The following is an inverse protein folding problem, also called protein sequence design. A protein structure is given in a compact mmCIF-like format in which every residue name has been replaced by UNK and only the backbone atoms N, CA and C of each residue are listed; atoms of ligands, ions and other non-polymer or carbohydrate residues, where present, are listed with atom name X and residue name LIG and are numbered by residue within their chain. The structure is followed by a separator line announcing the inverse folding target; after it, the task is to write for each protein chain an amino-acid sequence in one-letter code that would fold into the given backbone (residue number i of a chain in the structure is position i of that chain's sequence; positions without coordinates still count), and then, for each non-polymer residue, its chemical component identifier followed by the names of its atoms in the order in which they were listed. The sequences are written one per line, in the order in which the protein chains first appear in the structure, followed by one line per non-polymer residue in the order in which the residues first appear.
data_IF_164267169510
#
_entry.id   IF_164267169510
#
_cell.length_a   1.000
_cell.length_b   1.000
_cell.length_c   1.000
_cell.angle_alpha   90.00
_cell.angle_beta   90.00
_cell.angle_gamma   90.00
#
_symmetry.space_group_name_H-M   'P 1'
#
loop_
_entity.id
_entity.type
_entity.pdbx_description
1 polymer ?
#
# COMPACT_ATOMS: atom_id res chain seq x y z
N UNK A 1 -27.56 4.25 -25.64
CA UNK A 1 -26.12 3.45 -24.82
C UNK A 1 -25.71 4.02 -23.81
N UNK A 2 -25.00 5.08 -23.90
CA UNK A 2 -23.70 5.84 -22.62
C UNK A 2 -24.50 6.09 -21.14
N UNK A 3 -25.76 6.48 -21.71
CA UNK A 3 -26.25 6.80 -20.27
C UNK A 3 -27.17 5.54 -18.89
N UNK A 4 -27.02 4.83 -20.20
CA UNK A 4 -27.48 3.38 -19.23
C UNK A 4 -26.41 3.05 -18.46
N UNK A 5 -24.92 2.49 -18.75
CA UNK A 5 -23.92 2.32 -18.86
C UNK A 5 -23.31 3.05 -17.19
N UNK A 6 -23.73 4.60 -17.40
CA UNK A 6 -23.07 5.32 -15.95
C UNK A 6 -24.04 5.15 -15.12
N UNK A 7 -25.32 5.06 -15.07
CA UNK A 7 -26.33 4.96 -14.39
C UNK A 7 -26.18 3.36 -13.39
N UNK A 8 -25.45 2.18 -13.86
CA UNK A 8 -25.22 1.18 -13.70
C UNK A 8 -23.94 1.41 -13.09
N UNK A 9 -23.06 2.19 -13.41
CA UNK A 9 -21.74 2.25 -12.43
C UNK A 9 -22.16 3.18 -11.62
N UNK A 10 -22.89 4.13 -11.35
CA UNK A 10 -23.21 4.81 -9.85
C UNK A 10 -24.02 3.83 -9.49
N UNK A 11 -24.90 2.99 -9.20
CA UNK A 11 -25.74 2.36 -8.76
C UNK A 11 -24.79 1.22 -7.90
N UNK A 12 -23.57 0.90 -9.09
CA UNK A 12 -22.60 -0.11 -8.47
C UNK A 12 -21.79 0.22 -7.19
N UNK A 13 -21.81 1.35 -7.33
CA UNK A 13 -20.76 2.49 -6.38
C UNK A 13 -21.68 3.01 -5.04
N UNK A 14 -22.68 3.28 -5.40
CA UNK A 14 -23.57 3.51 -4.37
C UNK A 14 -23.82 2.48 -3.21
N UNK A 15 -24.34 0.95 -4.08
CA UNK A 15 -24.58 -0.10 -3.43
C UNK A 15 -23.27 -0.50 -2.47
N UNK A 16 -21.98 -0.28 -3.45
CA UNK A 16 -20.50 -0.73 -2.62
C UNK A 16 -20.60 0.38 -1.46
N UNK A 17 -20.85 1.42 -1.64
CA UNK A 17 -20.41 2.74 -0.20
C UNK A 17 -21.50 1.99 0.76
N UNK A 18 -22.79 1.59 0.24
CA UNK A 18 -23.93 1.14 1.44
C UNK A 18 -22.93 -0.21 2.55
N UNK A 19 -23.34 -1.13 1.82
CA UNK A 19 -22.20 -2.23 2.24
C UNK A 19 -21.27 -1.55 2.85
N UNK A 20 -20.15 -0.92 2.65
CA UNK A 20 -19.33 -0.87 3.31
C UNK A 20 -19.53 0.02 4.89
N UNK A 21 -20.78 0.58 4.80
CA UNK A 21 -21.12 1.64 5.73
C UNK A 21 -21.57 0.07 6.85
N UNK A 22 -22.25 -0.43 6.63
CA UNK A 22 -23.20 -1.70 7.19
C UNK A 22 -22.22 -2.02 8.17
N UNK A 23 -21.01 -2.78 6.94
CA UNK A 23 -20.01 -3.34 7.68
C UNK A 23 -19.79 -2.34 8.95
N UNK A 24 -19.16 -1.35 8.62
CA UNK A 24 -18.70 -0.44 9.63
C UNK A 24 -19.12 -0.49 10.50
N UNK A 25 -21.13 -0.10 10.53
CA UNK A 25 -21.59 0.21 11.92
C UNK A 25 -21.54 -1.30 12.78
N UNK A 26 -21.55 -2.73 12.16
CA UNK A 26 -21.54 -3.63 12.82
C UNK A 26 -20.67 -4.01 13.21
N UNK A 27 -19.28 -3.66 12.90
CA UNK A 27 -18.07 -3.49 13.05
C UNK A 27 -18.07 -2.57 14.44
N UNK A 28 -18.35 -1.84 14.71
CA UNK A 28 -18.56 -0.77 15.92
C UNK A 28 -19.23 -1.35 17.14
N UNK A 29 -20.48 -1.81 16.68
CA UNK A 29 -21.10 -2.40 17.02
C UNK A 29 -20.67 -3.55 17.87
N UNK A 30 -20.16 -4.34 17.50
CA UNK A 30 -19.45 -5.64 18.05
C UNK A 30 -18.42 -5.34 18.83
N UNK A 31 -17.31 -4.05 18.39
CA UNK A 31 -16.05 -3.85 19.46
C UNK A 31 -16.91 -3.10 20.52
N UNK A 32 -18.06 -2.82 20.18
CA UNK A 32 -18.60 -1.54 21.95
C UNK A 32 -18.86 -2.84 22.86
N UNK A 33 -19.26 -3.59 22.46
CA UNK A 33 -19.81 -4.94 23.09
C UNK A 33 -18.71 -5.91 23.63
N UNK A 34 -17.95 -6.11 22.87
CA UNK A 34 -16.53 -6.45 22.69
C UNK A 34 -15.57 -5.68 24.13
N UNK A 35 -15.87 -4.33 24.26
CA UNK A 35 -15.24 -3.54 24.99
C UNK A 35 -15.74 -3.70 26.37
N UNK A 36 -17.61 -3.41 26.54
CA UNK A 36 -18.24 -3.94 27.87
C UNK A 36 -18.08 -4.77 28.08
N UNK A 37 -17.91 -6.02 27.27
CA UNK A 37 -17.57 -7.58 28.28
C UNK A 37 -16.59 -7.39 28.83
N UNK A 38 -15.71 -7.22 28.26
CA UNK A 38 -14.63 -6.69 28.51
C UNK A 38 -14.33 -5.81 29.82
N UNK A 39 -15.17 -5.40 30.57
CA UNK A 39 -15.40 -4.40 31.72
C UNK A 39 -16.02 -5.40 33.16
N UNK A 40 -16.40 -6.47 32.38
CA UNK A 40 -17.26 -7.99 33.41
C UNK A 40 -16.60 -8.80 33.87
N UNK A 41 -16.76 -9.53 35.07
CA UNK A 41 -15.87 -10.54 35.52
C UNK A 41 -15.39 -11.83 34.27
N UNK A 42 -16.24 -11.64 32.84
CA UNK A 42 -15.81 -12.53 32.45
C UNK A 42 -14.26 -12.42 31.56
N UNK A 43 -13.79 -11.00 31.94
CA UNK A 43 -12.64 -10.69 31.24
C UNK A 43 -11.78 -11.36 30.92
N UNK A 44 -11.21 -12.55 32.21
CA UNK A 44 -9.81 -13.50 31.66
C UNK A 44 -10.00 -14.53 30.94
N UNK A 45 -11.46 -14.61 30.56
CA UNK A 45 -12.00 -15.52 29.99
C UNK A 45 -12.17 -15.17 28.64
N UNK A 46 -12.44 -13.98 28.15
CA UNK A 46 -12.76 -13.25 26.80
C UNK A 46 -11.22 -13.15 26.47
N UNK A 47 -10.47 -12.51 26.99
CA UNK A 47 -8.81 -11.78 27.10
C UNK A 47 -8.11 -13.48 26.32
N UNK A 48 -8.36 -14.43 27.16
CA UNK A 48 -7.61 -15.41 26.87
C UNK A 48 -8.04 -16.17 25.52
N UNK A 49 -9.37 -16.49 24.62
CA UNK A 49 -9.91 -16.56 24.02
C UNK A 49 -9.50 -15.55 22.87
N UNK A 50 -9.02 -14.32 23.20
CA UNK A 50 -8.80 -13.36 21.58
C UNK A 50 -7.53 -13.43 21.45
N UNK A 51 -6.32 -13.89 22.73
CA UNK A 51 -5.34 -14.31 22.53
C UNK A 51 -5.09 -15.53 22.25
N UNK A 52 -5.79 -16.44 22.08
CA UNK A 52 -5.73 -17.82 21.25
C UNK A 52 -6.21 -17.33 20.05
N UNK A 53 -7.50 -16.71 19.90
CA UNK A 53 -7.48 -16.57 18.48
C UNK A 53 -6.45 -16.02 17.43
N UNK A 54 -6.03 -14.65 18.42
CA UNK A 54 -4.73 -14.36 17.60
C UNK A 54 -3.46 -15.01 17.47
N UNK A 55 -3.34 -15.78 18.38
CA UNK A 55 -2.20 -17.20 18.43
C UNK A 55 -2.08 -17.47 17.28
N UNK A 56 -3.40 -18.23 16.92
CA UNK A 56 -3.71 -19.42 16.19
C UNK A 56 -3.61 -18.97 14.59
N UNK A 57 -4.11 -17.58 14.68
CA UNK A 57 -4.19 -16.73 13.32
C UNK A 57 -2.60 -16.38 12.88
N UNK A 58 -2.12 -16.07 13.65
CA UNK A 58 -0.31 -15.95 14.02
C UNK A 58 0.07 -16.82 13.54
N UNK A 59 -0.04 -18.12 14.10
CA UNK A 59 0.58 -19.42 13.28
C UNK A 59 0.20 -19.99 12.60
N UNK A 60 -0.95 -19.66 11.80
CA UNK A 60 -1.38 -19.87 10.14
C UNK A 60 -0.82 -19.10 9.44
N UNK A 61 -0.71 -17.72 9.29
CA UNK A 61 -0.44 -16.70 8.94
C UNK A 61 1.19 -16.81 8.65
N UNK A 62 2.04 -17.55 9.68
CA UNK A 62 3.87 -17.03 9.87
C UNK A 62 4.23 -18.55 10.25
N UNK A 63 3.35 -20.17 10.09
CA UNK A 63 4.06 -20.98 9.98
C UNK A 63 5.00 -21.43 9.11
N UNK A 64 4.81 -21.28 7.70
CA UNK A 64 5.13 -21.40 6.14
C UNK A 64 6.36 -20.17 6.47
N UNK A 65 6.34 -19.03 6.90
CA UNK A 65 7.88 -18.49 7.39
C UNK A 65 9.04 -19.05 7.53
N UNK A 66 8.56 -20.40 8.35
CA UNK A 66 9.48 -21.12 9.39
C UNK A 66 10.52 -22.02 8.93
N UNK A 67 9.85 -22.16 7.66
CA UNK A 67 10.90 -23.58 6.76
C UNK A 67 10.74 -23.15 5.35
N UNK A 68 12.22 -22.40 4.94
CA UNK A 68 12.14 -21.63 4.07
C UNK A 68 13.69 -22.59 3.33
N UNK A 69 13.66 -22.76 1.68
CA UNK A 69 14.75 -23.48 1.25
C UNK A 69 15.84 -22.40 1.05
N UNK A 70 17.46 -22.70 1.27
CA UNK A 70 18.33 -22.26 1.06
C UNK A 70 18.72 -22.53 -0.19
N UNK A 71 19.57 -21.18 -0.90
CA UNK A 71 19.97 -21.28 -2.33
C UNK A 71 20.79 -22.78 -2.71
N UNK A 72 21.11 -23.81 -1.89
CA UNK A 72 21.09 -24.80 -2.92
C UNK A 72 20.26 -26.26 -2.26
N UNK A 73 18.78 -25.24 -2.28
CA UNK A 73 18.13 -26.31 -2.36
C UNK A 73 17.65 -27.30 -0.55
N UNK A 74 18.50 -26.95 0.38
CA UNK A 74 18.33 -27.28 1.88
C UNK A 74 16.87 -26.82 2.18
N UNK A 75 16.66 -27.64 2.92
CA UNK A 75 15.76 -26.88 4.03
C UNK A 75 15.60 -26.34 5.21
N UNK A 76 15.56 -24.72 5.52
CA UNK A 76 16.05 -24.30 7.20
C UNK A 76 15.16 -23.94 7.45
N UNK A 77 15.29 -24.69 8.84
CA UNK A 77 14.02 -24.23 10.09
C UNK A 77 14.53 -23.34 11.18
N UNK A 78 16.17 -23.22 11.17
CA UNK A 78 16.53 -22.68 12.48
C UNK A 78 15.90 -20.57 12.44
N UNK A 79 15.38 -20.48 13.27
CA UNK A 79 14.89 -19.08 13.29
C UNK A 79 16.08 -18.05 12.40
N UNK A 80 17.28 -17.96 12.93
CA UNK A 80 18.30 -17.09 12.28
C UNK A 80 18.48 -17.49 10.81
N UNK A 81 18.51 -19.11 10.26
CA UNK A 81 19.50 -19.29 8.87
C UNK A 81 18.09 -18.81 8.67
N UNK A 82 16.75 -18.68 8.64
CA UNK A 82 15.63 -18.36 7.87
C UNK A 82 15.69 -16.82 7.80
N UNK A 83 15.95 -16.38 8.99
CA UNK A 83 15.59 -14.79 8.74
C UNK A 83 16.88 -14.38 7.56
N UNK A 84 18.04 -15.00 7.73
CA UNK A 84 19.52 -14.59 7.30
C UNK A 84 19.24 -14.98 5.58
N UNK A 85 18.51 -16.26 5.24
CA UNK A 85 18.17 -16.34 3.94
C UNK A 85 16.97 -15.17 3.62
N UNK A 86 16.20 -14.78 4.41
CA UNK A 86 15.28 -13.80 3.84
C UNK A 86 15.97 -12.19 3.49
N UNK A 87 17.32 -12.26 4.16
CA UNK A 87 17.84 -10.65 4.23
C UNK A 87 18.62 -11.07 2.74
N UNK A 88 19.52 -12.13 2.85
CA UNK A 88 20.20 -12.20 1.39
C UNK A 88 19.67 -12.13 0.24
N UNK A 89 17.94 -12.68 0.56
CA UNK A 89 17.12 -12.91 -0.89
C UNK A 89 16.82 -11.51 -1.26
N UNK A 90 16.05 -10.65 -0.42
CA UNK A 90 15.55 -8.86 -0.45
C UNK A 90 16.94 -8.78 -0.86
N UNK A 91 18.18 -8.76 -0.54
CA UNK A 91 19.15 -7.79 -0.35
C UNK A 91 19.46 -8.08 -1.76
N UNK A 92 19.81 -9.17 -2.32
CA UNK A 92 19.95 -9.57 -3.89
C UNK A 92 18.58 -8.69 -4.69
N UNK A 93 17.37 -9.20 -4.69
CA UNK A 93 16.44 -8.45 -5.56
C UNK A 93 16.59 -7.17 -5.33
N UNK A 94 16.72 -6.39 -4.60
CA UNK A 94 16.34 -4.83 -4.09
C UNK A 94 17.42 -3.89 -5.04
N UNK A 95 18.66 -4.65 -4.73
CA UNK A 95 19.52 -4.06 -5.43
C UNK A 95 20.47 -4.09 -6.76
N UNK A 96 19.76 -4.85 -7.45
CA UNK A 96 20.38 -4.61 -8.63
C UNK A 96 19.59 -3.57 -9.77
N UNK A 97 21.06 -2.98 -9.69
CA UNK A 97 20.58 -1.83 -10.44
C UNK A 97 20.82 -2.04 -11.98
N UNK A 98 19.94 -1.93 -12.96
CA UNK A 98 20.13 -1.88 -14.67
C UNK A 98 20.79 -0.98 -14.86
N UNK A 99 21.49 -0.89 -15.99
CA UNK A 99 22.42 -0.06 -16.46
C UNK A 99 21.23 0.87 -16.96
N UNK A 100 21.52 2.38 -16.53
CA UNK A 100 20.74 3.43 -17.50
C UNK A 100 21.92 4.44 -17.98
N UNK A 101 21.25 5.09 -19.37
CA UNK A 101 21.38 6.33 -19.28
C UNK A 101 21.86 7.85 -17.93
N UNK A 102 23.20 7.96 -17.75
CA UNK A 102 23.12 9.45 -16.96
C UNK A 102 21.46 10.06 -17.54
N UNK A 103 20.73 10.60 -15.87
CA UNK A 103 19.88 11.47 -15.76
C UNK A 103 20.00 12.69 -16.29
N UNK A 104 19.55 13.21 -17.53
CA UNK A 104 19.90 14.61 -17.88
C UNK A 104 19.59 15.40 -16.95
N UNK A 105 20.01 17.06 -16.66
CA UNK A 105 19.91 17.51 -16.36
C UNK A 105 19.45 18.83 -16.62
N UNK A 106 18.45 19.21 -16.72
CA UNK A 106 17.07 19.77 -17.27
C UNK A 106 16.51 21.44 -16.15
N UNK A 107 16.73 22.43 -17.08
CA UNK A 107 16.01 23.62 -16.43
C UNK A 107 14.90 23.32 -15.55
N UNK A 108 14.73 23.93 -14.47
CA UNK A 108 13.44 23.89 -13.41
C UNK A 108 12.33 24.19 -13.94
N UNK A 109 11.58 23.73 -14.01
CA UNK A 109 10.10 23.94 -14.91
C UNK A 109 9.41 25.02 -14.05
N UNK A 110 9.06 24.45 -12.91
CA UNK A 110 8.29 25.62 -11.45
C UNK A 110 9.01 25.45 -10.16
N UNK A 111 8.92 26.79 -10.13
CA UNK A 111 9.57 26.84 -8.08
C UNK A 111 8.93 28.30 -7.54
N UNK A 112 9.44 28.69 -6.90
CA UNK A 112 10.32 27.93 -5.82
C UNK A 112 8.69 26.88 -4.71
N UNK A 113 9.51 25.85 -3.98
CA UNK A 113 7.92 25.16 -3.54
C UNK A 113 7.33 26.05 -2.90
N UNK A 114 6.05 26.10 -2.82
CA UNK A 114 4.94 26.53 -1.59
C UNK A 114 5.39 25.80 -0.73
N UNK A 115 5.26 26.47 0.89
CA UNK A 115 5.31 25.93 2.00
C UNK A 115 4.11 25.13 1.95
N UNK A 116 3.59 24.32 2.49
CA UNK A 116 2.93 23.00 3.41
C UNK A 116 2.01 23.78 4.25
N UNK A 117 0.88 24.36 3.79
CA UNK A 117 -0.67 24.58 4.85
C UNK A 117 -0.71 23.75 5.39
N UNK A 118 -1.23 23.81 6.95
CA UNK A 118 -1.85 22.64 7.92
C UNK A 118 -3.24 21.99 7.04
N UNK A 119 -3.95 23.16 6.07
CA UNK A 119 -5.06 22.16 5.73
C UNK A 119 -4.64 21.10 4.86
N UNK A 120 -3.65 21.46 3.65
CA UNK A 120 -3.25 20.44 2.70
C UNK A 120 -2.96 18.74 3.92
N UNK A 121 -2.00 19.19 4.53
CA UNK A 121 -1.44 18.26 5.79
C UNK A 121 -2.91 17.08 6.35
N UNK A 122 -3.98 17.99 6.68
CA UNK A 122 -5.31 17.49 7.43
C UNK A 122 -5.74 16.77 6.22
N UNK A 123 -5.89 17.13 4.80
CA UNK A 123 -5.81 16.30 3.72
C UNK A 123 -5.35 15.16 3.47
N UNK A 124 -4.01 15.18 4.00
CA UNK A 124 -3.22 14.17 3.77
C UNK A 124 -3.66 12.46 4.79
N UNK A 125 -3.84 13.67 6.22
CA UNK A 125 -4.13 12.20 6.99
C UNK A 125 -5.17 12.02 7.02
N UNK A 126 -6.48 12.79 6.74
CA UNK A 126 -7.73 12.25 6.29
C UNK A 126 -7.53 11.00 5.22
N UNK A 127 -6.78 11.02 4.10
CA UNK A 127 -6.57 10.06 2.88
C UNK A 127 -6.32 8.73 3.38
N UNK A 128 -5.14 8.90 4.76
CA UNK A 128 -4.44 7.65 5.74
C UNK A 128 -5.86 6.66 5.96
N UNK A 129 -5.59 4.86 5.57
CA UNK A 129 -6.16 4.39 6.36
C UNK A 129 -5.62 3.87 7.85
N UNK A 130 -7.03 3.80 8.26
CA UNK A 130 -6.63 3.44 9.64
C UNK A 130 -6.51 1.78 10.11
N UNK A 131 -6.15 1.60 11.34
CA UNK A 131 -5.23 0.25 11.41
C UNK A 131 -5.03 -0.13 10.68
N UNK A 132 -3.75 -0.02 10.12
CA UNK A 132 -2.64 0.04 9.12
C UNK A 132 -1.28 -0.67 10.33
N UNK A 133 -0.54 -1.33 10.17
CA UNK A 133 0.66 -1.84 10.65
C UNK A 133 1.77 -0.24 10.45
N UNK A 134 2.40 -0.47 11.53
CA UNK A 134 3.18 0.36 11.60
C UNK A 134 4.52 0.39 10.83
N UNK A 135 5.33 1.82 10.77
CA UNK A 135 6.84 1.40 10.15
C UNK A 135 7.52 1.35 11.45
N UNK A 136 9.04 1.70 11.38
CA UNK A 136 10.16 0.93 12.09
C UNK A 136 10.14 2.54 13.26
N UNK A 137 9.22 3.39 13.42
CA UNK A 137 8.97 4.30 14.01
C UNK A 137 7.52 4.09 15.14
N UNK A 138 7.02 3.47 14.88
CA UNK A 138 5.65 2.51 15.62
C UNK A 138 4.73 3.66 15.92
N UNK A 139 4.67 4.63 15.08
CA UNK A 139 3.59 5.90 15.09
C UNK A 139 2.81 5.57 13.82
N UNK A 140 1.62 5.06 14.33
CA UNK A 140 0.85 4.45 13.02
C UNK A 140 0.01 6.53 12.93
N UNK A 141 -1.02 6.47 11.96
CA UNK A 141 -1.36 7.09 11.38
C UNK A 141 -2.63 7.59 11.98
N UNK A 142 -2.99 7.00 12.45
CA UNK A 142 -4.39 6.78 13.63
C UNK A 142 -4.24 7.79 14.36
N UNK A 143 -2.88 8.45 15.31
CA UNK A 143 -2.24 9.39 16.05
C UNK A 143 -2.33 10.72 15.63
N UNK A 144 -1.98 10.96 14.18
CA UNK A 144 -2.01 11.91 13.69
C UNK A 144 -3.78 12.60 13.52
N UNK A 145 -4.60 11.43 13.29
CA UNK A 145 -6.01 11.61 13.38
C UNK A 145 -6.52 11.70 14.24
N UNK A 146 -6.03 11.23 15.63
CA UNK A 146 -6.87 11.53 16.71
C UNK A 146 -6.58 13.29 17.50
N UNK A 147 -5.02 13.70 16.99
CA UNK A 147 -4.72 14.62 17.09
C UNK A 147 -5.31 16.22 16.32
N UNK A 148 -6.07 15.43 15.01
CA UNK A 148 -7.10 16.57 14.54
C UNK A 148 -6.22 17.78 13.68
N UNK A 149 -6.21 19.04 13.84
CA UNK A 149 -6.03 20.07 13.67
C UNK A 149 -4.70 20.68 14.60
N UNK A 150 -4.80 20.44 15.30
CA UNK A 150 -3.45 20.40 16.31
C UNK A 150 -2.10 19.67 15.85
N UNK A 151 -2.60 18.54 15.17
CA UNK A 151 -1.35 17.23 14.73
C UNK A 151 -0.72 17.82 13.07
N UNK A 152 -2.16 18.31 12.69
CA UNK A 152 -2.01 18.87 11.17
C UNK A 152 -1.14 20.07 11.49
N UNK A 153 -1.37 21.15 12.19
CA UNK A 153 -0.52 22.35 12.03
C UNK A 153 1.20 22.07 12.38
N UNK A 154 1.92 20.99 13.46
CA UNK A 154 2.79 20.07 13.86
C UNK A 154 3.22 20.15 13.03
N UNK A 155 2.42 18.72 12.31
CA UNK A 155 3.21 18.38 11.01
C UNK A 155 3.68 19.17 9.62
N UNK A 156 3.07 20.33 9.62
CA UNK A 156 2.60 21.55 8.54
C UNK A 156 4.24 22.28 8.59
N UNK A 157 4.64 22.86 10.01
CA UNK A 157 5.77 22.88 10.96
C UNK A 157 6.44 22.31 10.55
N UNK A 158 6.60 20.83 10.75
CA UNK A 158 7.53 19.81 10.60
C UNK A 158 7.97 19.49 9.21
N UNK A 159 6.94 19.46 8.31
CA UNK A 159 7.44 19.60 7.09
C UNK A 159 8.23 20.39 6.00
N UNK A 160 7.85 21.70 6.47
CA UNK A 160 8.36 23.06 6.11
C UNK A 160 9.78 22.95 6.44
N UNK A 161 10.37 22.68 7.87
CA UNK A 161 11.49 22.32 8.11
C UNK A 161 12.31 21.88 7.71
N UNK A 162 12.04 20.43 7.53
CA UNK A 162 12.35 19.31 6.45
C UNK A 162 12.89 19.76 5.15
N UNK A 163 11.64 20.62 4.54
CA UNK A 163 11.98 21.23 2.90
C UNK A 163 12.82 22.13 3.17
N UNK A 164 13.09 23.36 4.37
CA UNK A 164 13.94 24.17 3.91
C UNK A 164 15.73 23.69 4.25
N UNK A 165 15.18 22.34 5.21
CA UNK A 165 17.18 22.18 5.04
C UNK A 165 17.42 20.84 4.46
N UNK A 166 16.43 20.26 3.48
CA UNK A 166 16.69 19.21 2.52
C UNK A 166 17.17 18.27 3.26
N UNK A 167 16.07 17.92 4.43
CA UNK A 167 17.23 16.50 5.12
C UNK A 167 15.43 15.95 5.60
N UNK A 168 15.62 14.99 5.84
CA UNK A 168 14.56 13.94 6.21
C UNK A 168 14.88 12.86 7.66
N UNK A 169 14.10 12.44 8.54
CA UNK A 169 14.45 11.71 9.71
C UNK A 169 15.10 10.37 9.39
N UNK A 170 16.38 10.24 9.71
CA UNK A 170 17.34 9.13 9.54
C UNK A 170 16.02 7.70 9.67
N UNK A 171 15.09 7.42 10.19
CA UNK A 171 14.34 6.59 10.42
C UNK A 171 13.71 6.34 9.37
N UNK A 172 13.29 7.35 8.08
CA UNK A 172 12.78 7.17 7.20
C UNK A 172 13.38 6.58 5.96
N UNK A 173 14.79 6.36 6.07
CA UNK A 173 15.61 5.53 5.48
C UNK A 173 15.43 3.98 6.28
N UNK A 174 14.99 3.97 6.73
CA UNK A 174 14.73 1.93 7.12
C UNK A 174 13.55 1.89 6.69
N UNK A 175 13.46 0.87 6.86
CA UNK A 175 11.72 0.06 6.48
C UNK A 175 11.94 -1.49 7.05
N UNK A 176 10.33 -1.93 7.43
CA UNK A 176 10.52 -3.35 8.00
C UNK A 176 9.69 -4.20 6.91
N UNK A 177 10.47 -5.04 6.25
CA UNK A 177 10.12 -6.19 5.19
C UNK A 177 9.57 -7.21 5.61
N UNK A 178 8.37 -7.53 5.21
CA UNK A 178 7.28 -8.53 5.89
C UNK A 178 7.07 -9.83 4.17
N UNK A 179 7.67 -10.66 4.39
CA UNK A 179 7.20 -11.87 3.37
C UNK A 179 5.81 -11.60 3.27
N UNK A 180 4.84 -11.71 2.32
CA UNK A 180 3.51 -12.02 1.89
C UNK A 180 3.63 -13.28 0.97
N UNK A 181 3.04 -14.35 1.42
CA UNK A 181 2.86 -15.69 0.45
C UNK A 181 1.60 -15.82 -0.58
N UNK A 182 2.38 -15.72 -1.88
CA UNK A 182 1.22 -15.22 -3.17
C UNK A 182 0.41 -15.90 -3.62
N UNK A 183 0.01 -17.52 -2.83
CA UNK A 183 -1.02 -18.15 -2.37
C UNK A 183 -1.09 -19.20 -3.46
N UNK A 184 0.73 -19.24 -3.73
CA UNK A 184 0.95 -19.97 -5.36
C UNK A 184 2.42 -20.32 -5.22
N UNK A 185 2.65 -21.11 -5.58
CA UNK A 185 3.97 -22.19 -5.48
C UNK A 185 4.80 -22.61 -4.41
N UNK A 186 5.82 -23.17 -4.44
CA UNK A 186 6.30 -23.50 -2.93
C UNK A 186 5.98 -22.63 -1.94
N UNK A 187 5.87 -22.94 -1.10
CA UNK A 187 5.75 -21.59 0.41
C UNK A 187 6.75 -21.80 1.16
N UNK A 188 7.99 -22.97 0.58
CA UNK A 188 9.53 -23.05 0.84
C UNK A 188 10.32 -21.97 0.50
N UNK A 189 9.94 -22.11 -0.82
CA UNK A 189 10.73 -20.89 -1.89
C UNK A 189 10.32 -19.88 -1.49
N UNK A 190 11.61 -18.29 -1.40
CA UNK A 190 11.67 -17.26 -1.03
C UNK A 190 10.77 -16.73 -2.24
N UNK A 191 11.09 -16.90 -3.27
CA UNK A 191 10.00 -16.26 -4.82
C UNK A 191 8.59 -16.35 -4.72
N UNK A 192 8.29 -17.85 -4.18
CA UNK A 192 6.66 -17.57 -3.70
C UNK A 192 6.09 -15.97 -3.00
N UNK A 193 7.03 -15.38 -2.30
CA UNK A 193 6.82 -14.33 -1.46
C UNK A 193 6.63 -12.61 -1.84
N UNK A 194 5.97 -11.83 -1.50
CA UNK A 194 6.03 -10.27 -1.81
C UNK A 194 6.39 -9.79 -0.98
N UNK A 195 7.93 -9.40 -1.39
CA UNK A 195 8.37 -8.05 0.09
C UNK A 195 7.10 -7.20 0.31
N UNK A 196 6.65 -6.75 1.00
CA UNK A 196 5.66 -5.59 1.50
C UNK A 196 6.63 -4.46 2.66
N UNK A 197 7.17 -3.75 1.99
CA UNK A 197 8.26 -2.57 2.83
C UNK A 197 6.85 -2.19 3.81
N UNK A 198 6.86 -2.16 5.27
CA UNK A 198 6.53 -0.71 6.23
C UNK A 198 7.29 -0.18 6.17
N UNK A 199 6.70 1.44 5.77
CA UNK A 199 7.32 2.50 5.87
C UNK A 199 6.63 3.59 7.41
N UNK A 200 7.62 4.24 7.45
CA UNK A 200 6.55 5.23 8.62
C UNK A 200 5.69 5.98 7.95
N UNK A 201 4.05 5.55 8.97
CA UNK A 201 2.97 6.43 8.30
C UNK A 201 3.13 7.74 8.48
N UNK A 202 4.36 8.72 9.31
CA UNK A 202 4.44 10.02 9.14
C UNK A 202 4.97 10.19 7.26
N UNK A 203 6.11 9.59 7.21
CA UNK A 203 6.34 9.22 5.68
C UNK A 203 5.33 9.64 4.69
N UNK A 204 3.96 8.16 4.69
CA UNK A 204 3.60 8.00 3.79
C UNK A 204 2.43 9.39 3.96
N UNK A 205 2.46 10.31 4.92
CA UNK A 205 1.42 11.20 4.63
C UNK A 205 2.21 12.48 3.78
N UNK A 206 3.51 12.95 4.27
CA UNK A 206 4.24 13.64 3.22
C UNK A 206 4.19 13.47 2.11
N UNK A 207 4.37 11.96 1.81
CA UNK A 207 4.55 11.08 0.03
C UNK A 207 3.25 11.88 -0.40
N UNK A 208 2.11 11.36 0.13
CA UNK A 208 0.65 11.49 -0.05
C UNK A 208 0.24 13.44 -0.41
N UNK A 209 0.88 13.83 0.03
CA UNK A 209 0.82 15.50 -0.41
C UNK A 209 1.61 15.93 -1.33
N UNK A 210 3.14 15.27 -1.63
CA UNK A 210 3.68 15.55 -3.23
C UNK A 210 2.91 14.58 -3.91
N UNK A 211 2.49 13.56 -3.81
CA UNK A 211 1.75 12.93 -5.17
C UNK A 211 0.88 14.13 -5.33
N UNK A 212 -0.13 14.36 -4.39
CA UNK A 212 -1.12 15.55 -4.86
C UNK A 212 -0.74 16.76 -5.30
N UNK A 213 0.40 17.20 -4.65
CA UNK A 213 1.28 18.34 -5.56
C UNK A 213 1.42 18.15 -7.08
N UNK A 214 2.28 16.81 -6.91
CA UNK A 214 3.32 16.53 -8.62
C UNK A 214 1.86 15.89 -9.55
N UNK A 215 0.53 15.34 -9.27
CA UNK A 215 -0.28 14.94 -9.91
C UNK A 215 -1.13 16.31 -10.77
N UNK A 216 -0.76 17.96 -10.07
CA UNK A 216 -1.48 18.78 -10.27
C UNK A 216 -0.31 19.51 -11.26
N UNK A 217 0.89 19.37 -11.51
CA UNK A 217 1.85 19.50 -12.50
C UNK A 217 2.32 18.92 -13.48
N UNK A 218 1.98 17.25 -13.37
CA UNK A 218 2.44 15.88 -14.08
C UNK A 218 1.12 15.58 -14.80
N UNK A 219 0.93 15.55 -16.22
CA UNK A 219 -0.26 14.81 -16.97
C UNK A 219 0.42 13.31 -17.33
N UNK A 220 -0.49 12.58 -17.21
CA UNK A 220 0.06 10.90 -17.92
C UNK A 220 -0.54 11.05 -19.17
N UNK A 221 -0.26 9.91 -19.79
CA UNK A 221 -0.44 9.19 -20.99
C UNK A 221 -1.86 9.08 -20.72
N UNK A 222 -3.12 9.20 -22.22
CA UNK A 222 -4.01 8.61 -22.64
C UNK A 222 -4.74 6.87 -22.29
N UNK A 223 -3.24 6.65 -22.69
CA UNK A 223 -3.61 4.84 -22.26
C UNK A 223 -3.03 4.30 -21.60
N UNK A 224 -2.62 5.22 -19.89
CA UNK A 224 -2.21 4.76 -19.10
C UNK A 224 -3.07 4.23 -18.26
N UNK A 225 -3.34 3.04 -17.86
CA UNK A 225 -4.60 2.68 -16.77
C UNK A 225 -4.30 2.24 -15.50
N UNK A 226 -2.63 2.43 -14.79
CA UNK A 226 -1.76 2.10 -14.03
C UNK A 226 -2.00 3.28 -13.16
N UNK A 227 -2.40 3.14 -11.80
CA UNK A 227 -2.30 4.13 -10.99
C UNK A 227 -2.58 5.65 -11.63
N UNK A 228 -3.22 5.91 -12.36
CA UNK A 228 -4.51 7.24 -12.71
C UNK A 228 -5.98 6.80 -12.47
N UNK A 229 -6.17 8.12 -11.76
CA UNK A 229 -7.49 8.09 -11.10
C UNK A 229 -8.48 7.69 -11.90
N UNK A 230 -9.75 7.67 -11.79
CA UNK A 230 -11.04 7.28 -12.13
C UNK A 230 -10.42 6.07 -13.61
N UNK A 231 -9.44 5.44 -13.70
CA UNK A 231 -9.28 4.64 -14.74
C UNK A 231 -9.05 3.28 -14.24
N UNK A 232 -9.13 2.27 -14.65
CA UNK A 232 -8.58 0.47 -13.77
C UNK A 232 -8.42 -0.61 -14.93
N UNK A 233 -7.96 -1.49 -14.49
CA UNK A 233 -7.69 -2.89 -15.12
C UNK A 233 -8.94 -3.49 -16.05
N UNK A 234 -9.94 -2.84 -15.74
CA UNK A 234 -11.75 -3.23 -16.76
C UNK A 234 -11.77 -2.32 -17.63
N UNK A 235 -10.85 -0.51 -17.81
CA UNK A 235 -10.66 0.24 -18.97
C UNK A 235 -9.83 -0.49 -20.12
N UNK A 236 -8.41 -1.16 -19.13
CA UNK A 236 -7.29 -1.49 -20.44
C UNK A 236 -7.95 -2.68 -20.70
N UNK A 237 -8.60 -3.40 -19.98
CA UNK A 237 -9.02 -4.74 -20.78
C UNK A 237 -10.03 -4.25 -22.16
N UNK A 238 -11.11 -3.41 -21.85
CA UNK A 238 -12.01 -2.74 -22.88
C UNK A 238 -11.33 -1.89 -23.96
N UNK A 239 -10.25 -1.43 -23.46
CA UNK A 239 -9.37 -0.46 -24.36
C UNK A 239 -8.94 -1.65 -25.62
N UNK A 240 -7.95 -3.02 -25.21
CA UNK A 240 -7.27 -3.87 -25.52
C UNK A 240 -8.19 -4.36 -26.56
N UNK A 241 -9.73 -5.22 -25.89
CA UNK A 241 -10.27 -6.02 -26.67
C UNK A 241 -11.13 -4.89 -27.76
N UNK A 242 -11.38 -3.85 -28.19
CA UNK A 242 -11.54 -2.71 -28.80
C UNK A 242 -10.61 -3.24 -29.93
N UNK A 243 -9.58 -2.60 -29.42
CA UNK A 243 -8.35 -2.61 -30.71
C UNK A 243 -8.10 -3.74 -31.47
N UNK A 244 -8.40 -4.90 -30.80
CA UNK A 244 -8.26 -6.20 -31.34
C UNK A 244 -9.60 -6.50 -32.25
N UNK A 245 -10.83 -6.44 -31.87
CA UNK A 245 -12.19 -6.08 -32.57
C UNK A 245 -12.31 -5.24 -33.68
N UNK A 246 -11.61 -4.43 -33.91
CA UNK A 246 -11.55 -3.17 -34.95
C UNK A 246 -10.58 -3.79 -36.06
N UNK A 247 -9.61 -4.36 -35.81
CA UNK A 247 -8.44 -4.78 -36.73
C UNK A 247 -9.06 -5.91 -37.15
N UNK A 248 -9.75 -7.06 -36.71
CA UNK A 248 -10.09 -8.49 -37.04
C UNK A 248 -11.77 -7.91 -38.10
N UNK A 249 -12.53 -6.88 -37.84
CA UNK A 249 -13.35 -6.44 -38.68
C UNK A 249 -12.85 -6.01 -40.04
N UNK A 250 -11.30 -5.26 -40.07
CA UNK A 250 -10.84 -5.02 -41.33
C UNK A 250 -9.95 -6.15 -41.97
N UNK A 251 -10.36 -7.53 -41.27
CA UNK A 251 -9.36 -9.01 -41.89
C UNK A 251 -7.75 -8.60 -42.08
N UNK A 252 -7.58 -7.90 -40.83
CA UNK A 252 -6.04 -7.63 -40.24
C UNK A 252 -5.90 -8.51 -38.79
N UNK A 253 -4.74 -9.42 -39.14
CA UNK A 253 -4.15 -9.81 -38.05
C UNK A 253 -3.66 -9.16 -36.93
N UNK A 254 -3.90 -9.61 -35.64
CA UNK A 254 -3.03 -8.94 -34.71
C UNK A 254 -1.87 -9.73 -33.60
N UNK A 255 -1.44 -9.67 -32.85
CA UNK A 255 -1.04 -10.15 -32.44
C UNK A 255 0.17 -9.12 -31.26
N UNK A 256 -0.72 -10.00 -29.79
CA UNK A 256 -0.60 -9.06 -28.42
C UNK A 256 1.21 -9.38 -28.48
N UNK A 257 2.03 -8.15 -27.91
CA UNK A 257 2.88 -8.62 -27.07
C UNK A 257 2.72 -8.36 -25.79
N UNK A 258 3.55 -9.00 -25.19
CA UNK A 258 3.28 -8.53 -23.24
C UNK A 258 4.56 -8.42 -22.95
N UNK A 259 4.62 -7.40 -22.35
CA UNK A 259 5.66 -7.12 -21.88
C UNK A 259 5.57 -7.38 -19.83
N UNK A 260 6.31 -7.22 -19.09
CA UNK A 260 6.44 -7.13 -18.03
C UNK A 260 8.03 -6.90 -17.49
N UNK A 261 7.91 -6.03 -16.32
CA UNK A 261 9.49 -5.83 -16.00
C UNK A 261 9.58 -6.60 -14.56
N UNK A 262 11.03 -7.45 -14.72
CA UNK A 262 11.32 -8.09 -13.79
C UNK A 262 11.91 -7.22 -12.42
#
# INVERSE_FOLDING_TARGET
MRTRRVKARDACLVAKREAKKCVAIAKSQHYKELYDALNTSEREKLFYRLMQARHRSATMVTGHLGIIKAANGNILRGPNDVMERWRQYFEQTFNEELPHPPIPSVNTVQGPVLPLVPTEVSEGIRKMKANKATGPDDIPADVWKLMGESGAAWLSKFFNKMLAESQTPEVWQMSTTVPVWKGKGDSADCSSYRPIRLLCDTMKIFECILDSRLRAIVSTMANQCGFVKDCGTIDAIHAARLLVERHLEKNRFVHPAFLDLE
#
